data_IF_311906389885
#
_entry.id   IF_311906389885
#
_cell.length_a   1.000
_cell.length_b   1.000
_cell.length_c   1.000
_cell.angle_alpha   90.00
_cell.angle_beta   90.00
_cell.angle_gamma   90.00
#
_symmetry.space_group_name_H-M   'P 1'
#
loop_
_entity.id
_entity.type
_entity.pdbx_description
1 polymer ?
#
# COMPACT_ATOMS: atom_id res chain seq x y z
N UNK A 1 -21.73 -15.50 10.03
CA UNK A 1 -21.03 -16.50 10.14
C UNK A 1 -19.23 -15.55 9.64
N UNK A 2 -18.47 -17.05 9.95
CA UNK A 2 -16.92 -16.86 10.02
C UNK A 2 -16.48 -15.85 8.79
N UNK A 3 -16.98 -16.50 7.74
CA UNK A 3 -16.97 -15.42 6.37
C UNK A 3 -17.11 -14.52 6.15
N UNK A 4 -18.28 -13.80 7.09
CA UNK A 4 -18.88 -12.01 6.88
C UNK A 4 -18.20 -11.73 7.85
N UNK A 5 -17.71 -11.82 8.46
CA UNK A 5 -16.49 -11.63 9.71
C UNK A 5 -14.96 -11.01 9.23
N UNK A 6 -14.51 -12.43 8.43
CA UNK A 6 -13.56 -12.02 7.48
C UNK A 6 -13.43 -10.85 6.40
N UNK A 7 -14.58 -10.94 5.77
CA UNK A 7 -14.81 -10.05 4.86
C UNK A 7 -15.06 -8.58 5.52
N UNK A 8 -15.66 -8.54 6.23
CA UNK A 8 -15.71 -7.23 7.31
C UNK A 8 -14.16 -7.13 7.78
N UNK A 9 -13.42 -8.01 7.95
CA UNK A 9 -12.08 -7.56 8.17
C UNK A 9 -11.19 -7.13 6.95
N UNK A 10 -11.17 -7.38 5.76
CA UNK A 10 -11.01 -6.85 4.81
C UNK A 10 -11.54 -5.52 4.20
N UNK A 11 -12.87 -5.35 4.73
CA UNK A 11 -13.09 -4.31 4.06
C UNK A 11 -12.30 -3.04 5.45
N UNK A 12 -12.30 -3.33 6.52
CA UNK A 12 -11.78 -2.40 7.68
C UNK A 12 -10.04 -1.86 7.24
N UNK A 13 -9.79 -3.37 6.45
CA UNK A 13 -8.29 -2.89 6.22
C UNK A 13 -8.22 -1.85 5.28
N UNK A 14 -8.82 -2.24 4.05
CA UNK A 14 -8.36 -1.38 2.97
C UNK A 14 -9.19 0.33 3.57
N UNK A 15 -10.33 0.52 4.37
CA UNK A 15 -10.68 1.78 4.99
C UNK A 15 -9.46 2.58 5.75
N UNK A 16 -8.84 1.39 6.58
CA UNK A 16 -7.64 1.72 7.45
C UNK A 16 -6.55 2.29 5.78
N UNK A 17 -6.31 1.69 5.01
CA UNK A 17 -4.78 1.66 4.13
C UNK A 17 -5.70 3.25 3.49
N UNK A 18 -6.82 3.21 3.01
CA UNK A 18 -6.93 4.77 1.98
C UNK A 18 -7.49 5.88 3.08
N UNK A 19 -7.49 5.90 4.47
CA UNK A 19 -7.24 7.12 5.22
C UNK A 19 -6.46 6.65 5.52
N UNK A 20 -5.06 6.04 5.71
CA UNK A 20 -3.46 6.67 5.99
C UNK A 20 -3.13 6.78 4.50
N UNK A 21 -3.67 7.04 3.56
CA UNK A 21 -2.97 8.06 2.02
C UNK A 21 -4.11 9.26 2.16
N UNK A 22 -4.62 9.35 2.57
CA UNK A 22 -5.39 10.96 2.82
C UNK A 22 -5.26 11.63 3.33
N UNK A 23 -4.73 11.00 4.86
CA UNK A 23 -3.94 12.48 5.58
C UNK A 23 -2.58 12.58 5.54
N UNK A 24 -1.58 13.54 6.18
CA UNK A 24 -0.07 13.62 5.89
C UNK A 24 0.65 12.76 6.41
N UNK A 25 0.67 12.14 5.44
CA UNK A 25 1.93 10.52 5.11
C UNK A 25 2.87 10.95 5.20
N UNK A 26 3.86 12.02 4.91
CA UNK A 26 4.56 12.26 5.65
C UNK A 26 5.09 12.24 6.72
N UNK A 27 4.41 12.21 7.41
CA UNK A 27 4.34 12.43 9.31
C UNK A 27 4.45 11.45 9.30
N UNK A 28 3.70 10.47 8.57
CA UNK A 28 2.96 8.78 9.56
C UNK A 28 3.90 8.00 8.75
N UNK A 29 4.85 7.96 8.05
CA UNK A 29 5.33 7.23 6.80
C UNK A 29 4.57 6.12 6.34
N UNK A 30 5.25 5.18 5.90
CA UNK A 30 4.60 4.03 5.73
C UNK A 30 3.64 3.50 6.41
N UNK A 31 2.46 2.91 5.76
CA UNK A 31 1.40 1.91 7.13
C UNK A 31 2.46 0.58 6.94
N UNK A 32 1.93 0.26 7.97
CA UNK A 32 2.66 -0.78 8.82
C UNK A 32 1.63 -1.97 9.29
N UNK A 33 1.94 -3.23 8.73
CA UNK A 33 1.34 -4.53 9.05
C UNK A 33 0.82 -4.57 10.55
N UNK A 34 1.51 -3.69 11.38
CA UNK A 34 1.69 -3.91 12.74
C UNK A 34 0.84 -2.68 13.51
N UNK A 35 0.66 -1.68 12.68
CA UNK A 35 -0.45 -0.58 13.36
C UNK A 35 -2.02 -1.00 12.53
N UNK A 36 -2.25 -1.65 11.46
CA UNK A 36 -2.79 -2.39 11.39
C UNK A 36 -3.48 -3.13 11.92
N UNK A 37 -3.02 -4.39 12.17
CA UNK A 37 -3.26 -5.37 13.51
C UNK A 37 -3.64 -4.96 14.64
N UNK A 38 -3.23 -3.92 15.36
CA UNK A 38 -3.23 -3.35 16.42
C UNK A 38 -4.51 -2.33 16.66
N UNK A 39 -5.30 -1.67 15.42
CA UNK A 39 -6.64 -1.21 15.42
C UNK A 39 -7.31 -2.27 14.70
N UNK A 40 -7.26 -3.22 14.78
CA UNK A 40 -8.61 -4.53 14.94
C UNK A 40 -8.37 -5.61 16.17
N UNK A 41 -7.25 -5.61 16.99
CA UNK A 41 -7.33 -6.08 18.30
C UNK A 41 -6.83 -7.28 17.67
N UNK A 42 -5.74 -7.51 16.46
CA UNK A 42 -5.25 -9.03 16.01
C UNK A 42 -4.03 -8.92 16.20
N UNK A 43 -3.09 -10.14 16.14
CA UNK A 43 -1.68 -10.26 16.20
C UNK A 43 -1.59 -10.34 14.51
N UNK A 44 -0.21 -9.55 13.82
CA UNK A 44 0.29 -9.58 12.88
C UNK A 44 0.01 -10.99 12.14
N UNK A 45 0.47 -11.81 12.82
CA UNK A 45 0.56 -13.26 12.31
C UNK A 45 -0.93 -13.88 11.58
N UNK A 46 -1.79 -13.62 12.86
CA UNK A 46 -3.25 -14.15 12.36
C UNK A 46 -3.94 -12.87 11.28
N UNK A 47 -3.52 -11.64 11.23
CA UNK A 47 -4.77 -11.08 9.98
C UNK A 47 -3.75 -11.41 9.08
N UNK A 48 -2.15 -11.59 9.28
CA UNK A 48 -1.91 -12.29 7.88
C UNK A 48 -2.20 -13.50 7.10
N UNK A 49 -2.79 -14.48 8.05
CA UNK A 49 -2.73 -15.96 7.87
C UNK A 49 -4.26 -15.81 7.23
N UNK A 50 -5.05 -14.88 7.94
CA UNK A 50 -6.71 -14.53 7.76
C UNK A 50 -6.46 -13.88 5.91
N UNK A 51 -6.14 -12.85 6.10
CA UNK A 51 -6.08 -12.31 4.67
C UNK A 51 -5.51 -13.04 3.58
N UNK A 52 -4.35 -13.90 3.95
CA UNK A 52 -3.75 -15.27 2.86
C UNK A 52 -5.19 -15.99 2.73
N UNK A 53 -5.79 -16.44 3.34
CA UNK A 53 -6.51 -17.71 2.97
C UNK A 53 -8.15 -16.76 2.34
N UNK A 54 -8.27 -15.63 2.96
CA UNK A 54 -9.15 -15.32 2.15
C UNK A 54 -8.85 -14.66 0.61
N UNK A 55 -8.11 -13.99 0.73
CA UNK A 55 -7.44 -13.02 -1.04
C UNK A 55 -6.15 -13.77 -1.68
N UNK A 56 -5.46 -15.06 -1.19
CA UNK A 56 -4.24 -15.17 -1.52
C UNK A 56 -2.71 -14.30 -1.07
N UNK A 57 -3.22 -13.33 -0.52
CA UNK A 57 -2.17 -12.31 -0.27
C UNK A 57 -2.15 -11.98 1.15
N UNK A 58 -0.84 -11.68 1.66
CA UNK A 58 -0.85 -11.09 2.90
C UNK A 58 -1.39 -10.02 3.37
N UNK A 59 -1.18 -9.45 4.25
CA UNK A 59 -1.14 -7.81 4.52
C UNK A 59 -0.52 -7.15 4.19
N UNK A 60 1.21 -7.60 4.41
CA UNK A 60 2.53 -6.66 3.03
C UNK A 60 2.00 -6.80 2.06
N UNK A 61 1.29 -7.93 1.34
CA UNK A 61 1.02 -7.49 -0.42
C UNK A 61 0.01 -6.61 -0.33
N UNK A 62 -0.76 -6.43 0.71
CA UNK A 62 -2.49 -5.90 0.71
C UNK A 62 -2.08 -4.32 0.69
N UNK A 63 -0.63 -3.79 1.56
CA UNK A 63 -0.15 -2.92 2.00
C UNK A 63 0.74 -2.42 0.76
N UNK A 64 1.20 -2.95 -0.32
CA UNK A 64 2.10 -2.85 -1.33
C UNK A 64 1.43 -2.56 -2.28
N UNK A 65 0.44 -3.43 -2.53
CA UNK A 65 -0.53 -3.44 -3.95
C UNK A 65 -1.29 -1.66 -3.74
N UNK A 66 -1.84 -1.33 -2.40
CA UNK A 66 -2.29 0.35 -2.07
C UNK A 66 -1.63 1.32 -2.71
N UNK A 67 0.19 1.02 -1.88
CA UNK A 67 0.86 1.63 -2.71
C UNK A 67 1.51 1.88 -4.11
N UNK A 68 1.28 1.02 -4.51
CA UNK A 68 1.78 0.94 -6.12
C UNK A 68 0.85 1.54 -6.62
N UNK A 69 -1.01 0.90 -6.31
CA UNK A 69 -1.97 1.88 -6.90
C UNK A 69 -1.81 3.44 -6.77
N UNK A 70 -1.70 3.90 -5.94
CA UNK A 70 -1.37 5.17 -5.69
C UNK A 70 -0.52 6.20 -6.00
N UNK A 71 0.59 4.94 -6.54
CA UNK A 71 1.73 5.47 -6.85
C UNK A 71 1.50 5.79 -8.40
N UNK A 72 0.79 4.90 -9.44
CA UNK A 72 0.22 4.54 -10.84
C UNK A 72 -0.69 6.78 -10.69
N UNK A 73 -1.71 6.37 -9.61
CA UNK A 73 -2.42 7.70 -9.95
C UNK A 73 -1.63 8.77 -9.88
N UNK A 74 -0.73 8.96 -8.85
CA UNK A 74 0.08 9.93 -9.10
C UNK A 74 1.78 10.64 -10.01
N UNK A 75 2.06 9.53 -10.76
CA UNK A 75 2.20 9.25 -12.15
C UNK A 75 1.90 9.97 -13.18
N UNK A 76 0.64 9.28 -13.21
CA UNK A 76 -0.22 8.90 -14.56
C UNK A 76 -1.28 10.98 -14.00
N UNK A 77 -1.13 11.24 -13.07
CA UNK A 77 -1.97 12.24 -12.74
C UNK A 77 -1.23 14.19 -12.73
N UNK A 78 0.10 13.34 -12.58
CA UNK A 78 0.97 14.88 -11.77
C UNK A 78 2.26 14.85 -12.18
N UNK A 79 2.74 16.36 -12.27
CA UNK A 79 4.28 16.47 -12.67
C UNK A 79 5.52 15.76 -11.72
N UNK A 80 4.75 15.61 -10.41
CA UNK A 80 6.02 15.42 -9.53
C UNK A 80 6.70 14.63 -9.94
N UNK A 81 8.29 14.76 -9.49
CA UNK A 81 9.33 13.68 -9.84
C UNK A 81 8.95 12.47 -9.05
N UNK A 82 9.75 11.72 -9.38
CA UNK A 82 9.51 9.80 -8.80
C UNK A 82 10.04 10.31 -7.32
N UNK A 83 11.19 10.94 -7.12
CA UNK A 83 11.25 11.39 -5.69
C UNK A 83 10.64 12.18 -4.76
N UNK A 84 9.63 13.04 -5.20
CA UNK A 84 8.69 13.74 -4.58
C UNK A 84 7.16 12.72 -4.37
N UNK A 85 6.88 11.43 -5.38
CA UNK A 85 6.49 10.75 -5.08
C UNK A 85 6.66 9.86 -4.02
N UNK A 86 7.79 9.62 -4.05
CA UNK A 86 7.95 8.33 -3.45
C UNK A 86 8.00 8.98 -1.54
N UNK A 87 8.33 9.86 -1.53
CA UNK A 87 8.42 10.99 -0.18
C UNK A 87 6.93 10.85 0.35
N UNK A 88 5.68 11.75 -0.97
CA UNK A 88 4.49 11.48 -0.64
C UNK A 88 4.08 10.55 -0.29
N UNK A 89 4.30 9.35 -0.60
CA UNK A 89 3.61 8.23 -0.08
C UNK A 89 4.38 7.59 0.73
N UNK A 90 5.62 8.49 1.55
CA UNK A 90 5.82 8.19 3.29
C UNK A 90 7.49 6.97 3.38
N UNK A 91 7.97 7.08 1.89
CA UNK A 91 8.98 6.41 1.87
C UNK A 91 9.82 7.41 2.43
N UNK A 92 11.26 6.71 2.85
CA UNK A 92 12.75 8.11 3.23
C UNK A 92 13.64 7.80 2.15
N UNK A 93 13.12 6.58 1.40
CA UNK A 93 14.78 6.65 0.16
C UNK A 93 13.81 6.29 -0.80
N UNK A 94 13.92 7.00 -1.75
CA UNK A 94 13.40 7.23 -3.57
C UNK A 94 13.79 5.87 -3.74
N UNK A 95 14.75 5.13 -3.51
CA UNK A 95 15.74 3.78 -4.20
C UNK A 95 14.39 2.59 -3.81
N UNK A 96 14.11 2.57 -2.54
CA UNK A 96 13.17 1.37 -2.23
C UNK A 96 12.23 2.12 -2.36
N UNK A 97 11.38 2.79 -3.02
CA UNK A 97 9.87 3.06 -3.69
C UNK A 97 10.48 2.51 -5.32
N UNK A 98 11.43 2.79 -5.86
CA UNK A 98 11.52 2.42 -6.81
C UNK A 98 11.68 1.32 -7.61
N UNK A 99 12.71 0.48 -6.41
CA UNK A 99 12.54 -0.92 -6.24
C UNK A 99 11.16 -1.77 -6.21
N UNK A 100 10.32 -1.43 -5.17
CA UNK A 100 9.21 -1.56 -5.28
C UNK A 100 8.14 -1.61 -6.13
N UNK A 101 8.46 -0.92 -6.64
CA UNK A 101 7.31 -0.64 -7.74
C UNK A 101 7.82 -1.29 -9.14
N UNK A 102 8.91 -1.21 -9.23
CA UNK A 102 9.38 -1.96 -10.66
C UNK A 102 8.95 -3.66 -10.16
N UNK A 103 9.46 -4.12 -9.00
CA UNK A 103 9.23 -5.52 -8.26
C UNK A 103 7.71 -6.34 -8.75
N UNK A 104 6.94 -4.71 -8.79
CA UNK A 104 5.35 -5.35 -8.77
C UNK A 104 4.63 -4.61 -10.35
N UNK A 105 5.22 -3.95 -11.02
CA UNK A 105 4.65 -3.73 -12.12
C UNK A 105 6.05 -4.31 -13.29
N UNK A 106 7.45 -4.58 -13.34
CA UNK A 106 7.84 -5.09 -13.95
C UNK A 106 8.66 -3.42 -14.98
N UNK A 107 8.13 -2.42 -14.54
CA UNK A 107 8.97 -1.12 -15.10
C UNK A 107 8.99 -0.15 -13.92
N UNK A 108 10.08 0.84 -14.19
CA UNK A 108 10.33 1.46 -13.22
C UNK A 108 9.39 2.84 -13.05
N UNK A 109 9.11 3.20 -11.83
CA UNK A 109 8.22 4.73 -12.11
C UNK A 109 8.67 5.50 -13.44
N UNK A 110 9.19 5.92 -13.26
CA UNK A 110 9.42 6.90 -14.78
C UNK A 110 9.32 6.01 -16.07
N UNK A 111 9.61 4.72 -16.07
CA UNK A 111 8.95 4.31 -17.38
C UNK A 111 7.38 3.88 -17.39
N UNK A 112 7.43 3.99 -16.13
CA UNK A 112 5.19 3.65 -16.35
C UNK A 112 4.96 5.00 -16.46
N UNK A 113 5.18 6.20 -16.30
CA UNK A 113 5.09 7.59 -16.45
C UNK A 113 4.61 7.49 -17.91
N UNK A 114 6.04 7.44 -18.33
CA UNK A 114 5.98 7.78 -20.07
C UNK A 114 5.06 6.74 -20.83
N UNK A 115 4.78 5.86 -20.11
CA UNK A 115 3.82 4.69 -21.05
C UNK A 115 2.44 5.85 -20.96
N UNK A 116 2.13 6.88 -20.56
CA UNK A 116 1.17 7.65 -20.33
C UNK A 116 1.27 8.76 -21.60
N UNK A 117 2.17 9.31 -22.17
CA UNK A 117 2.90 9.59 -23.04
C UNK A 117 2.55 9.49 -24.56
#
# INVERSE_FOLDING_TARGET
>A
TLQVANHQILDTVESLLESHFDGDIADKGLPSVHDIAQKLNLTPEYLSAMLKGLTGQTTQQHIHNALIERAKIKLSTTDLSVSEIAYDLGFEHSQSFSKLFKSKTRQTPLEFRMSFN
#
